data_IF_786174837920
#
_entry.id   IF_786174837920
#
_cell.length_a   1.000
_cell.length_b   1.000
_cell.length_c   1.000
_cell.angle_alpha   90.00
_cell.angle_beta   90.00
_cell.angle_gamma   90.00
#
_symmetry.space_group_name_H-M   'P 1'
#
loop_
_entity.id
_entity.type
_entity.pdbx_description
1 polymer ?
#
# COMPACT_ATOMS: atom_id res chain seq x y z
N UNK A 1 7.64 -29.56 20.92
CA UNK A 1 8.62 -28.88 20.45
C UNK A 1 8.62 -28.55 19.18
N UNK A 2 8.09 -27.26 18.15
CA UNK A 2 8.17 -27.34 16.90
C UNK A 2 9.38 -26.22 16.64
N UNK A 3 10.33 -27.30 15.75
CA UNK A 3 11.24 -27.19 15.10
C UNK A 3 11.09 -25.71 14.22
N UNK A 4 11.36 -24.61 14.57
CA UNK A 4 11.43 -23.56 14.16
C UNK A 4 12.86 -23.95 12.67
N UNK A 5 12.07 -23.93 11.56
CA UNK A 5 12.99 -24.38 10.08
C UNK A 5 13.86 -23.30 10.32
N UNK A 6 15.01 -22.63 10.79
CA UNK A 6 15.81 -21.70 10.02
C UNK A 6 15.89 -21.65 8.80
N UNK A 7 15.41 -20.15 8.28
CA UNK A 7 16.02 -20.13 6.64
C UNK A 7 16.95 -19.35 6.58
N UNK A 8 18.50 -20.09 6.10
CA UNK A 8 19.71 -20.11 5.96
C UNK A 8 19.92 -18.78 4.20
N UNK A 9 19.88 -17.34 4.86
CA UNK A 9 19.97 -16.54 3.67
C UNK A 9 21.48 -16.42 2.83
N UNK A 10 22.25 -17.36 1.69
CA UNK A 10 23.42 -17.00 1.67
C UNK A 10 23.64 -16.16 0.77
N UNK A 11 23.82 -15.13 0.90
CA UNK A 11 24.40 -13.72 -0.04
C UNK A 11 25.58 -14.08 -0.61
N UNK A 12 25.03 -14.32 -2.17
CA UNK A 12 26.01 -14.55 -3.24
C UNK A 12 26.39 -13.68 -4.16
N UNK A 13 27.83 -13.21 -4.60
CA UNK A 13 28.05 -12.54 -5.73
C UNK A 13 27.31 -12.39 -6.71
N UNK A 14 26.61 -11.33 -7.11
CA UNK A 14 26.03 -11.37 -8.61
C UNK A 14 26.95 -12.40 -10.08
N UNK A 15 27.55 -12.57 -10.12
CA UNK A 15 28.63 -13.52 -10.82
C UNK A 15 27.78 -14.67 -10.14
N UNK A 16 27.69 -15.30 -9.65
CA UNK A 16 26.87 -16.47 -8.74
C UNK A 16 26.07 -16.88 -9.28
N UNK A 17 25.09 -15.94 -9.52
CA UNK A 17 23.41 -16.38 -9.57
C UNK A 17 23.27 -16.34 -11.04
N UNK A 18 24.20 -15.63 -11.87
CA UNK A 18 24.00 -16.20 -13.63
C UNK A 18 24.01 -17.80 -13.92
N UNK A 19 24.82 -18.55 -13.12
CA UNK A 19 25.12 -20.03 -13.10
C UNK A 19 24.25 -21.18 -12.44
N UNK A 20 23.45 -20.62 -11.66
CA UNK A 20 21.81 -21.29 -11.21
C UNK A 20 21.19 -21.37 -12.51
N UNK A 21 21.40 -22.12 -13.67
CA UNK A 21 20.66 -21.77 -15.22
C UNK A 21 19.35 -23.53 -14.22
N UNK A 22 18.43 -23.32 -14.22
CA UNK A 22 17.44 -24.40 -14.13
C UNK A 22 16.75 -23.98 -13.38
N UNK A 23 16.37 -22.89 -12.26
CA UNK A 23 15.26 -22.25 -11.01
C UNK A 23 14.90 -21.18 -12.27
N UNK A 24 13.28 -21.29 -12.63
CA UNK A 24 12.76 -20.70 -13.23
C UNK A 24 12.67 -19.71 -12.06
N UNK A 25 13.37 -18.13 -13.11
CA UNK A 25 13.20 -17.03 -12.49
C UNK A 25 11.89 -16.54 -10.82
N UNK A 26 12.38 -16.76 -9.49
CA UNK A 26 11.76 -16.92 -8.73
C UNK A 26 11.40 -15.22 -8.74
N UNK A 27 12.06 -14.72 -9.23
CA UNK A 27 11.52 -12.66 -9.64
C UNK A 27 11.19 -12.38 -10.56
N UNK A 28 10.60 -12.94 -11.72
CA UNK A 28 9.69 -12.90 -12.70
C UNK A 28 8.44 -13.14 -12.61
N UNK A 29 7.68 -11.90 -12.96
CA UNK A 29 6.43 -11.81 -13.11
C UNK A 29 5.72 -12.69 -14.28
N UNK A 30 4.85 -13.94 -14.19
CA UNK A 30 4.40 -14.75 -14.59
C UNK A 30 3.15 -14.51 -14.80
N UNK A 31 2.22 -14.61 -14.08
CA UNK A 31 0.93 -14.16 -14.22
C UNK A 31 0.18 -12.69 -13.09
N UNK A 32 -1.07 -12.13 -13.92
CA UNK A 32 -1.29 -11.37 -12.99
C UNK A 32 -3.11 -11.87 -12.97
N UNK A 33 -3.22 -11.93 -11.55
CA UNK A 33 -4.83 -12.06 -11.20
C UNK A 33 -5.53 -10.73 -10.33
N UNK A 34 -7.14 -10.87 -10.82
CA UNK A 34 -7.60 -10.16 -9.21
C UNK A 34 -7.19 -11.06 -8.26
N UNK A 35 -7.44 -9.47 -7.17
CA UNK A 35 -7.55 -10.62 -5.71
C UNK A 35 -8.34 -11.14 -5.47
N UNK A 36 -9.29 -11.09 -5.49
CA UNK A 36 -10.87 -11.46 -4.80
C UNK A 36 -11.32 -12.59 -6.46
N UNK A 37 -10.61 -13.07 -7.05
CA UNK A 37 -11.01 -14.24 -7.88
C UNK A 37 -12.23 -13.88 -8.89
N UNK A 38 -12.31 -12.40 -9.21
CA UNK A 38 -13.48 -12.14 -10.10
C UNK A 38 -12.96 -12.46 -11.34
N UNK A 39 -13.98 -13.08 -12.16
CA UNK A 39 -13.69 -13.56 -13.68
C UNK A 39 -15.39 -12.97 -14.22
N UNK A 40 -16.21 -12.48 -13.92
CA UNK A 40 -17.10 -12.13 -14.63
C UNK A 40 -17.82 -10.34 -13.64
N UNK A 41 -18.25 -9.69 -14.61
CA UNK A 41 -19.17 -8.86 -13.65
C UNK A 41 -20.79 -8.66 -14.85
N UNK A 42 -21.78 -8.75 -14.43
CA UNK A 42 -23.11 -8.08 -14.63
C UNK A 42 -23.27 -6.90 -14.69
N UNK A 43 -23.99 -6.02 -15.79
CA UNK A 43 -23.88 -4.45 -15.38
C UNK A 43 -25.41 -4.70 -16.58
N UNK A 44 -26.20 -3.84 -15.81
CA UNK A 44 -26.95 -3.07 -17.03
C UNK A 44 -27.00 -2.10 -17.71
N UNK A 45 -27.38 -1.92 -18.75
CA UNK A 45 -27.27 -0.57 -19.37
C UNK A 45 -27.06 0.69 -18.60
N UNK A 46 -26.00 1.81 -18.72
CA UNK A 46 -25.74 2.58 -18.03
C UNK A 46 -25.23 2.68 -16.48
N UNK A 47 -25.17 1.58 -15.99
CA UNK A 47 -24.32 1.18 -15.09
C UNK A 47 -23.00 1.04 -14.74
N UNK A 48 -21.96 1.66 -14.03
CA UNK A 48 -20.74 1.50 -14.32
C UNK A 48 -20.31 0.90 -12.94
N UNK A 49 -18.72 0.73 -13.33
CA UNK A 49 -17.63 -0.07 -12.07
C UNK A 49 -16.60 1.22 -12.17
N UNK A 50 -15.87 1.67 -11.42
CA UNK A 50 -14.65 2.00 -11.12
C UNK A 50 -13.46 0.61 -11.04
N UNK A 51 -12.68 1.23 -12.89
CA UNK A 51 -11.69 -0.58 -12.62
C UNK A 51 -10.82 -0.17 -11.65
N UNK A 52 -10.76 0.82 -11.07
CA UNK A 52 -9.19 1.45 -10.61
C UNK A 52 -9.20 0.85 -9.34
N UNK A 53 -10.63 0.38 -9.01
CA UNK A 53 -10.60 -0.24 -7.49
C UNK A 53 -10.42 -1.68 -7.65
N UNK A 54 -10.42 -2.40 -8.57
CA UNK A 54 -10.09 -4.11 -8.59
C UNK A 54 -8.84 -4.63 -8.63
N UNK A 55 -8.96 -4.63 -7.22
CA UNK A 55 -7.41 -5.53 -7.07
C UNK A 55 -6.83 -6.44 -7.95
N UNK A 56 -5.59 -6.15 -8.25
CA UNK A 56 -4.56 -7.25 -8.62
C UNK A 56 -3.56 -7.72 -7.83
N UNK A 57 -2.72 -9.03 -8.53
CA UNK A 57 -2.03 -9.55 -7.68
C UNK A 57 -0.79 -10.04 -8.59
N UNK A 58 0.16 -10.07 -9.01
CA UNK A 58 1.28 -10.66 -9.78
C UNK A 58 1.61 -11.82 -9.08
N UNK A 59 1.85 -13.17 -9.54
CA UNK A 59 1.92 -14.10 -9.15
C UNK A 59 3.29 -14.81 -10.35
N UNK A 60 4.94 -15.46 -9.69
CA UNK A 60 5.77 -15.63 -10.16
C UNK A 60 5.66 -17.05 -10.42
N UNK A 61 6.43 -17.58 -11.03
CA UNK A 61 6.62 -19.31 -12.16
C UNK A 61 6.05 -20.11 -10.84
N UNK A 62 6.49 -19.89 -9.34
CA UNK A 62 5.68 -21.00 -8.63
C UNK A 62 4.19 -20.76 -8.27
N UNK A 63 3.60 -19.41 -8.68
CA UNK A 63 2.30 -19.39 -8.15
C UNK A 63 2.24 -18.57 -6.92
N UNK A 64 3.19 -18.09 -6.61
CA UNK A 64 3.72 -17.13 -5.40
C UNK A 64 3.37 -16.09 -5.82
N UNK A 65 2.93 -14.82 -4.38
CA UNK A 65 2.99 -13.59 -4.81
C UNK A 65 4.54 -12.77 -5.31
N UNK A 66 4.46 -12.16 -6.37
CA UNK A 66 5.54 -11.30 -6.67
C UNK A 66 5.41 -9.91 -6.65
N UNK A 67 6.23 -9.60 -4.98
CA UNK A 67 6.36 -8.07 -4.52
C UNK A 67 6.55 -7.27 -5.69
N UNK A 68 6.93 -7.57 -6.45
CA UNK A 68 7.95 -6.47 -7.39
C UNK A 68 6.45 -6.23 -8.48
N UNK A 69 6.02 -6.58 -8.44
CA UNK A 69 4.44 -6.15 -9.08
C UNK A 69 3.74 -4.87 -8.72
N UNK A 70 3.66 -3.73 -9.32
CA UNK A 70 3.30 -2.61 -9.19
C UNK A 70 1.64 -2.37 -10.05
N UNK A 71 0.43 -2.71 -9.56
CA UNK A 71 -0.42 -2.19 -10.53
C UNK A 71 -0.97 -0.86 -11.06
N UNK A 72 -0.16 0.16 -10.35
CA UNK A 72 -0.35 1.59 -10.95
C UNK A 72 0.90 1.44 -12.15
N UNK A 73 1.23 0.57 -12.23
CA UNK A 73 2.69 0.80 -14.03
C UNK A 73 2.03 -0.55 -15.24
N UNK A 74 0.87 -0.12 -15.20
CA UNK A 74 -0.34 -0.58 -16.20
C UNK A 74 -1.97 -0.39 -16.38
N UNK A 75 -2.91 -0.89 -17.40
CA UNK A 75 -3.47 0.50 -17.39
C UNK A 75 -4.97 -1.14 -17.97
N UNK A 76 -6.24 -0.87 -18.22
CA UNK A 76 -7.29 -1.37 -18.25
C UNK A 76 -7.25 -0.99 -19.96
N UNK A 77 -7.57 -2.15 -20.36
CA UNK A 77 -8.54 -2.07 -22.17
C UNK A 77 -9.53 -2.72 -21.98
N UNK A 78 -10.55 -2.41 -22.74
CA UNK A 78 -11.44 -3.62 -23.80
C UNK A 78 -11.09 -4.27 -24.70
N UNK A 79 -11.59 -5.56 -24.14
CA UNK A 79 -11.13 -6.28 -26.23
C UNK A 79 -12.07 -7.45 -26.15
N UNK A 80 -12.47 -7.87 -27.59
CA UNK A 80 -13.20 -8.57 -28.20
C UNK A 80 -13.00 -10.57 -27.70
N UNK A 81 -13.61 -11.04 -27.61
CA UNK A 81 -13.72 -12.72 -27.08
C UNK A 81 -12.48 -13.18 -28.21
N UNK A 82 -11.84 -12.68 -28.82
CA UNK A 82 -10.33 -13.01 -29.74
C UNK A 82 -8.77 -12.03 -29.10
N UNK A 83 -9.68 -11.45 -28.37
CA UNK A 83 -8.47 -10.15 -27.71
C UNK A 83 -8.22 -8.92 -28.26
N UNK A 84 -8.76 -8.69 -29.41
CA UNK A 84 -8.45 -7.44 -30.54
C UNK A 84 -9.21 -6.24 -29.10
N UNK A 85 -8.63 -5.21 -29.45
CA UNK A 85 -8.72 -4.11 -28.15
C UNK A 85 -9.89 -3.26 -29.42
N UNK A 86 -10.67 -3.04 -28.45
CA UNK A 86 -12.43 -2.03 -28.74
C UNK A 86 -12.10 -0.91 -28.71
N UNK A 87 -11.50 0.19 -29.15
CA UNK A 87 -11.37 1.52 -29.69
C UNK A 87 -12.87 2.13 -29.99
N UNK A 88 -13.90 1.45 -29.54
CA UNK A 88 -15.40 1.98 -30.13
C UNK A 88 -15.56 3.48 -29.60
N UNK A 89 -15.90 4.63 -30.29
CA UNK A 89 -16.40 5.78 -30.15
C UNK A 89 -17.61 5.65 -30.73
N UNK A 90 -18.21 4.38 -30.92
CA UNK A 90 -19.85 4.72 -31.77
C UNK A 90 -20.60 5.10 -30.33
N UNK A 91 -21.94 5.27 -30.31
CA UNK A 91 -22.74 5.69 -29.46
C UNK A 91 -23.33 4.40 -29.11
N UNK A 92 -23.28 3.05 -30.00
CA UNK A 92 -23.58 1.51 -29.68
C UNK A 92 -23.14 0.82 -29.28
N UNK A 93 -21.86 1.11 -28.92
CA UNK A 93 -20.85 0.14 -27.54
C UNK A 93 -21.70 -0.44 -26.50
N UNK A 94 -21.36 -1.83 -26.53
CA UNK A 94 -21.83 -2.54 -25.49
C UNK A 94 -20.96 -2.18 -23.82
N UNK A 95 -19.52 -1.76 -23.88
CA UNK A 95 -18.61 -0.80 -23.12
C UNK A 95 -17.92 -0.21 -23.54
N UNK A 96 -17.34 0.85 -22.57
CA UNK A 96 -16.35 1.68 -22.71
C UNK A 96 -15.15 2.22 -21.28
N UNK A 97 -14.46 2.51 -21.93
CA UNK A 97 -13.89 3.01 -20.62
C UNK A 97 -13.63 4.15 -20.70
N UNK A 98 -13.67 4.96 -19.56
CA UNK A 98 -13.95 6.37 -19.45
C UNK A 98 -13.22 7.11 -18.13
N UNK A 99 -12.14 7.85 -18.56
CA UNK A 99 -11.46 7.91 -17.39
C UNK A 99 -11.06 10.17 -17.51
N UNK A 100 -11.41 9.79 -16.28
CA UNK A 100 -12.02 11.33 -15.61
C UNK A 100 -10.48 12.09 -15.59
N UNK A 101 -9.95 13.32 -16.34
CA UNK A 101 -9.10 13.61 -16.61
C UNK A 101 -8.55 14.65 -15.12
N UNK A 102 -9.46 15.25 -14.37
CA UNK A 102 -8.98 15.82 -12.88
C UNK A 102 -8.95 14.69 -12.34
N UNK A 103 -9.58 13.77 -11.69
CA UNK A 103 -9.74 12.29 -11.26
C UNK A 103 -8.30 11.69 -10.94
N UNK A 104 -7.96 11.55 -12.45
CA UNK A 104 -7.44 10.37 -13.00
C UNK A 104 -7.85 8.70 -13.09
N UNK A 105 -9.40 8.92 -12.42
CA UNK A 105 -10.06 7.32 -12.55
C UNK A 105 -10.64 6.96 -13.20
N UNK A 106 -10.60 5.86 -13.55
CA UNK A 106 -11.30 5.39 -14.83
C UNK A 106 -12.20 4.23 -14.85
N UNK A 107 -13.60 4.63 -14.86
CA UNK A 107 -14.66 4.22 -15.26
C UNK A 107 -15.04 3.45 -16.38
N UNK A 108 -15.49 1.78 -16.53
CA UNK A 108 -15.87 0.69 -17.00
C UNK A 108 -17.43 1.45 -17.00
N UNK A 109 -18.33 1.97 -18.37
CA UNK A 109 -19.34 2.19 -18.21
C UNK A 109 -20.33 1.06 -19.43
N UNK A 110 -21.01 0.39 -18.75
CA UNK A 110 -22.20 -0.43 -20.14
C UNK A 110 -23.16 0.73 -20.90
N UNK A 111 -22.90 0.32 -22.43
CA UNK A 111 -23.94 0.73 -23.38
C UNK A 111 -25.45 0.61 -23.12
N UNK A 112 -25.65 0.55 -24.61
CA UNK A 112 -27.16 0.54 -24.77
C UNK A 112 -27.24 -1.00 -25.32
N UNK A 113 -26.14 -1.79 -25.81
CA UNK A 113 -26.37 -2.70 -26.74
C UNK A 113 -25.27 -3.80 -26.13
N UNK A 114 -26.52 -4.65 -25.69
CA UNK A 114 -26.38 -5.83 -25.23
C UNK A 114 -25.35 -7.02 -25.97
N UNK A 115 -24.54 -7.61 -24.99
CA UNK A 115 -23.82 -8.53 -25.46
C UNK A 115 -22.35 -8.67 -23.87
N UNK A 116 -21.51 -9.41 -24.61
CA UNK A 116 -20.44 -9.67 -23.73
C UNK A 116 -18.34 -9.15 -24.56
N UNK A 117 -18.16 -8.49 -23.36
CA UNK A 117 -16.66 -7.39 -23.36
C UNK A 117 -15.97 -7.84 -22.64
N UNK A 118 -15.12 -8.02 -22.72
CA UNK A 118 -13.33 -8.39 -21.66
C UNK A 118 -12.73 -7.31 -21.63
N UNK A 119 -12.70 -7.12 -20.09
CA UNK A 119 -11.69 -6.17 -19.28
C UNK A 119 -10.59 -6.88 -19.10
N UNK A 120 -9.18 -6.46 -19.91
CA UNK A 120 -8.09 -7.07 -19.87
C UNK A 120 -7.13 -6.19 -19.04
N UNK A 121 -6.61 -6.36 -18.37
CA UNK A 121 -5.41 -5.27 -17.59
C UNK A 121 -4.24 -6.25 -18.70
N UNK A 122 -3.46 -4.64 -19.00
CA UNK A 122 -2.19 -4.85 -19.98
C UNK A 122 -0.89 -3.83 -19.12
N UNK A 123 0.21 -4.21 -19.01
CA UNK A 123 1.43 -4.19 -18.27
C UNK A 123 2.18 -2.76 -19.00
N UNK A 124 2.34 -1.31 -19.22
CA UNK A 124 3.32 -0.75 -19.44
C UNK A 124 4.78 -1.30 -20.00
N UNK A 125 4.68 -1.01 -21.24
CA UNK A 125 6.32 -1.18 -21.43
C UNK A 125 7.24 -0.67 -21.14
N UNK A 126 8.36 -1.47 -20.82
CA UNK A 126 9.67 -1.41 -19.94
C UNK A 126 9.91 -1.05 -18.53
N UNK A 127 8.64 -1.07 -17.52
CA UNK A 127 8.50 -1.20 -16.15
C UNK A 127 8.90 -2.48 -15.53
N UNK A 128 9.11 -4.15 -16.28
CA UNK A 128 9.37 -4.94 -16.15
C UNK A 128 11.15 -5.44 -16.76
N UNK A 129 11.08 -4.72 -17.33
CA UNK A 129 12.32 -4.74 -18.47
C UNK A 129 13.92 -4.15 -17.33
N UNK A 130 14.98 -5.38 -17.55
CA UNK A 130 15.94 -5.04 -17.35
C UNK A 130 17.24 -5.09 -18.03
N UNK A 131 18.59 -4.44 -18.06
CA UNK A 131 19.18 -4.69 -19.33
C UNK A 131 19.64 -6.30 -19.42
N UNK A 132 19.19 -7.16 -18.40
CA UNK A 132 19.39 -8.64 -19.04
C UNK A 132 18.17 -9.36 -19.08
N UNK A 133 17.15 -8.97 -19.47
CA UNK A 133 15.46 -9.13 -20.14
C UNK A 133 15.48 -7.82 -20.73
N UNK A 134 15.40 -8.00 -22.21
CA UNK A 134 15.15 -7.07 -22.87
C UNK A 134 13.29 -7.07 -23.29
N UNK A 135 12.90 -5.91 -23.83
CA UNK A 135 12.01 -5.58 -23.69
C UNK A 135 10.31 -6.37 -24.09
N UNK A 136 11.10 -7.38 -25.02
CA UNK A 136 10.18 -8.40 -25.29
C UNK A 136 9.57 -9.81 -24.60
N UNK A 137 10.82 -9.24 -23.38
CA UNK A 137 10.52 -10.58 -22.06
C UNK A 137 9.22 -9.69 -21.51
N UNK A 138 9.44 -8.59 -21.35
CA UNK A 138 7.82 -7.84 -20.60
C UNK A 138 6.44 -7.18 -21.11
N UNK A 139 7.02 -7.55 -22.45
CA UNK A 139 5.45 -7.42 -23.42
C UNK A 139 5.14 -8.26 -24.32
N UNK A 140 5.60 -9.73 -23.50
CA UNK A 140 4.86 -11.19 -24.03
C UNK A 140 3.74 -11.22 -23.49
N UNK A 141 2.78 -10.82 -23.87
CA UNK A 141 1.23 -11.23 -23.40
C UNK A 141 0.56 -12.13 -23.13
N UNK A 142 1.74 -13.27 -23.64
CA UNK A 142 1.06 -14.61 -23.24
C UNK A 142 1.31 -14.59 -22.19
N UNK A 143 2.20 -14.18 -21.43
CA UNK A 143 3.13 -14.28 -19.53
C UNK A 143 2.59 -13.11 -19.00
N UNK A 144 1.61 -12.54 -19.42
CA UNK A 144 1.48 -11.40 -18.39
C UNK A 144 0.31 -10.42 -18.27
N UNK A 145 -0.60 -11.10 -18.72
CA UNK A 145 -2.22 -10.93 -19.13
C UNK A 145 -3.21 -11.45 -18.89
N UNK A 146 -3.39 -12.57 -17.59
CA UNK A 146 -4.17 -13.23 -17.60
C UNK A 146 -5.43 -12.72 -16.75
N UNK A 147 -5.02 -11.56 -16.19
CA UNK A 147 -6.33 -10.78 -15.53
C UNK A 147 -7.52 -10.42 -16.39
N UNK A 148 -8.30 -11.12 -17.15
CA UNK A 148 -9.16 -10.94 -18.11
C UNK A 148 -10.55 -11.12 -17.23
N UNK A 149 -11.40 -10.19 -17.31
CA UNK A 149 -12.53 -10.48 -16.83
C UNK A 149 -13.80 -10.06 -17.66
N UNK A 150 -14.81 -11.10 -17.84
CA UNK A 150 -16.15 -11.08 -18.64
C UNK A 150 -16.69 -9.73 -18.37
N UNK A 151 -17.34 -8.91 -19.52
CA UNK A 151 -18.16 -7.73 -18.75
C UNK A 151 -19.58 -7.98 -19.58
N UNK A 152 -20.46 -8.63 -19.11
CA UNK A 152 -21.70 -8.95 -19.37
C UNK A 152 -22.46 -7.25 -19.55
N UNK A 153 -23.19 -7.11 -20.77
CA UNK A 153 -24.20 -5.69 -20.13
C UNK A 153 -25.27 -6.43 -20.85
N UNK A 154 -26.54 -5.99 -20.28
CA UNK A 154 -28.04 -6.68 -20.23
C UNK A 154 -28.95 -5.06 -20.11
N UNK A 155 -29.84 -5.44 -21.27
CA UNK A 155 -31.33 -3.87 -20.48
C UNK A 155 -32.06 -4.47 -19.57
N UNK A 156 -31.95 -5.76 -19.13
CA UNK A 156 -32.59 -5.91 -18.01
C UNK A 156 -31.80 -5.09 -16.29
N UNK A 157 -32.83 -4.27 -15.92
CA UNK A 157 -32.55 -3.62 -14.60
C UNK A 157 -32.41 -4.32 -13.67
N UNK A 158 -31.67 -4.12 -12.37
CA UNK A 158 -31.42 -5.31 -11.29
C UNK A 158 -32.08 -4.43 -10.09
N UNK A 159 -33.23 -5.21 -10.69
CA UNK A 159 -34.45 -4.05 -9.54
C UNK A 159 -34.96 -4.59 -8.16
N UNK A 160 -34.60 -5.80 -8.16
CA UNK A 160 -35.16 -6.64 -6.84
C UNK A 160 -33.70 -7.81 -6.38
N UNK A 161 -33.57 -7.83 -5.31
CA UNK A 161 -32.88 -8.63 -4.60
C UNK A 161 -32.00 -8.32 -3.08
N UNK A 162 -31.22 -9.06 -2.62
CA UNK A 162 -30.56 -8.74 -1.47
C UNK A 162 -28.93 -8.11 -1.63
N UNK A 163 -28.44 -6.77 -1.17
CA UNK A 163 -26.90 -6.78 -0.66
C UNK A 163 -26.54 -7.07 0.28
N UNK A 164 -26.02 -7.54 0.60
CA UNK A 164 -25.02 -8.39 1.84
C UNK A 164 -23.90 -7.89 2.10
N UNK A 165 -23.69 -6.77 3.28
CA UNK A 165 -21.83 -5.99 3.42
C UNK A 165 -21.46 -7.10 4.68
N UNK A 166 -20.14 -7.29 4.16
CA UNK A 166 -19.40 -8.03 5.86
C UNK A 166 -17.75 -7.71 5.53
N UNK A 167 -17.07 -7.35 6.83
CA UNK A 167 -15.83 -7.61 6.50
C UNK A 167 -15.23 -6.67 7.67
N UNK A 168 -14.25 -5.65 8.16
CA UNK A 168 -14.13 -3.98 8.98
C UNK A 168 -13.62 -3.61 7.90
N UNK A 169 -14.15 -2.05 8.31
CA UNK A 169 -13.24 -1.35 7.60
C UNK A 169 -12.88 0.10 8.72
N UNK A 170 -11.42 0.18 8.81
CA UNK A 170 -11.20 1.24 9.87
C UNK A 170 -10.45 1.86 9.19
N UNK A 171 -10.21 3.57 9.06
CA UNK A 171 -9.20 4.06 8.68
C UNK A 171 -8.97 4.95 9.54
N UNK A 172 -7.77 5.90 9.46
CA UNK A 172 -7.02 7.12 10.25
C UNK A 172 -7.91 8.40 9.60
N UNK A 173 -8.47 9.46 10.92
CA UNK A 173 -8.75 10.85 10.61
C UNK A 173 -7.48 11.27 9.91
N UNK A 174 -8.05 11.95 8.53
CA UNK A 174 -6.29 12.88 7.97
C UNK A 174 -5.80 11.74 6.77
N UNK A 175 -6.01 10.69 7.40
CA UNK A 175 -5.13 9.95 6.43
C UNK A 175 -5.90 9.56 4.70
N UNK A 176 -4.85 9.61 3.44
CA UNK A 176 -5.15 10.04 2.05
C UNK A 176 -6.49 8.52 2.16
N UNK A 177 -7.45 8.70 0.99
CA UNK A 177 -9.07 8.18 0.89
C UNK A 177 -8.12 6.57 0.47
N UNK A 178 -9.13 5.42 0.48
CA UNK A 178 -8.80 4.05 0.00
C UNK A 178 -10.09 3.48 -0.15
N UNK A 179 -9.90 2.36 -0.71
CA UNK A 179 -10.69 1.58 -1.37
C UNK A 179 -11.45 0.83 0.02
N UNK A 180 -12.88 0.87 -0.51
CA UNK A 180 -14.12 0.49 0.41
C UNK A 180 -14.00 -1.03 0.23
N UNK A 181 -13.89 -1.74 -0.94
CA UNK A 181 -14.07 -3.02 -1.49
C UNK A 181 -12.32 -3.49 -1.49
N UNK A 182 -12.16 -4.73 -0.94
CA UNK A 182 -10.87 -5.31 -0.95
C UNK A 182 -10.54 -5.96 -0.42
N UNK A 183 -9.42 -6.35 -0.17
CA UNK A 183 -8.47 -7.56 0.55
C UNK A 183 -8.49 -7.25 2.08
N UNK A 184 -8.58 -5.71 2.30
CA UNK A 184 -8.67 -4.95 3.88
C UNK A 184 -9.60 -4.03 3.93
N UNK A 185 -10.92 -4.36 3.49
CA UNK A 185 -11.71 -3.47 3.25
C UNK A 185 -12.74 -4.62 3.03
N UNK A 186 -14.10 -3.79 2.85
CA UNK A 186 -15.43 -4.44 3.04
C UNK A 186 -15.79 -5.50 1.81
N UNK A 187 -16.57 -5.95 1.94
CA UNK A 187 -17.03 -7.21 0.96
C UNK A 187 -18.49 -7.52 0.84
N UNK A 188 -18.69 -7.38 -0.69
CA UNK A 188 -20.49 -7.15 -0.86
C UNK A 188 -21.01 -8.82 -1.45
N UNK A 189 -21.65 -9.43 -0.93
CA UNK A 189 -22.37 -10.57 -1.57
C UNK A 189 -24.17 -10.09 -2.28
N UNK A 190 -24.03 -10.07 -3.20
CA UNK A 190 -25.58 -9.57 -4.07
C UNK A 190 -26.31 -10.96 -4.40
N UNK A 191 -27.40 -10.72 -4.26
CA UNK A 191 -28.25 -12.56 -4.80
C UNK A 191 -29.70 -11.42 -5.16
N UNK A 192 -30.60 -12.34 -6.38
CA UNK A 192 -31.39 -11.93 -6.63
C UNK A 192 -32.63 -12.62 -5.72
N UNK A 193 -33.68 -12.52 -5.85
CA UNK A 193 -34.90 -13.16 -5.12
C UNK A 193 -34.99 -14.87 -5.08
N UNK A 194 -34.49 -15.45 -6.15
CA UNK A 194 -34.11 -16.85 -5.65
C UNK A 194 -33.44 -17.15 -5.31
N UNK A 195 -32.38 -15.96 -4.74
CA UNK A 195 -30.84 -16.71 -4.20
C UNK A 195 -29.68 -17.21 -4.93
N UNK A 196 -30.06 -16.51 -5.78
CA UNK A 196 -29.18 -16.92 -6.82
C UNK A 196 -27.77 -15.74 -6.50
N UNK A 197 -26.66 -16.14 -6.84
CA UNK A 197 -25.56 -14.92 -6.86
C UNK A 197 -25.00 -14.47 -7.80
N UNK A 198 -24.79 -13.48 -7.65
CA UNK A 198 -24.66 -12.34 -8.87
C UNK A 198 -23.20 -11.98 -8.73
N UNK A 199 -22.41 -11.35 -9.65
CA UNK A 199 -21.03 -10.42 -9.71
C UNK A 199 -21.58 -9.22 -10.52
N UNK A 200 -22.01 -8.19 -9.67
CA UNK A 200 -22.42 -6.79 -9.85
C UNK A 200 -21.07 -5.85 -9.41
N UNK A 201 -21.03 -4.32 -10.08
CA UNK A 201 -20.27 -3.29 -9.19
C UNK A 201 -21.78 -3.19 -8.31
N UNK A 202 -20.82 -2.69 -7.39
CA UNK A 202 -21.32 -1.55 -6.64
C UNK A 202 -21.01 -0.41 -5.99
N UNK A 203 -22.01 1.11 -6.30
CA UNK A 203 -21.62 2.35 -6.02
C UNK A 203 -21.73 2.20 -4.37
N UNK A 204 -20.79 2.99 -3.76
CA UNK A 204 -21.19 3.19 -2.48
C UNK A 204 -21.53 4.70 -2.07
N UNK A 205 -22.58 4.79 -0.62
CA UNK A 205 -22.81 5.92 0.04
C UNK A 205 -22.62 6.16 1.32
N UNK A 206 -22.81 7.47 1.68
CA UNK A 206 -22.32 7.55 2.86
C UNK A 206 -23.82 8.33 3.64
N UNK A 207 -24.08 7.76 5.01
CA UNK A 207 -25.00 8.42 5.59
C UNK A 207 -25.19 9.86 6.11
N UNK A 208 -24.01 9.97 6.36
CA UNK A 208 -23.29 11.65 6.97
C UNK A 208 -22.81 11.93 6.06
N UNK A 209 -22.79 13.62 5.91
CA UNK A 209 -22.45 14.68 5.08
C UNK A 209 -20.96 14.86 5.17
N UNK A 210 -20.33 14.93 3.86
CA UNK A 210 -18.84 15.33 4.11
C UNK A 210 -17.97 15.84 5.03
N UNK A 211 -18.86 16.48 5.46
CA UNK A 211 -18.62 17.64 6.85
C UNK A 211 -18.90 17.26 7.98
N UNK A 212 -19.04 16.09 7.98
CA UNK A 212 -19.41 15.11 9.53
C UNK A 212 -18.89 14.34 9.31
N UNK A 213 -17.59 14.15 8.73
CA UNK A 213 -16.42 13.52 8.96
C UNK A 213 -15.64 12.77 8.39
N UNK A 214 -16.34 12.02 7.12
CA UNK A 214 -16.68 10.69 6.13
C UNK A 214 -16.92 11.72 4.95
N UNK A 215 -16.00 11.00 3.94
CA UNK A 215 -15.99 11.02 2.52
C UNK A 215 -16.45 10.13 1.75
N UNK A 216 -17.28 9.29 1.09
CA UNK A 216 -17.10 8.77 0.06
C UNK A 216 -17.16 9.17 -1.40
N UNK A 217 -16.36 9.01 -2.19
CA UNK A 217 -15.92 9.45 -3.49
C UNK A 217 -15.34 8.22 -4.51
N UNK A 218 -15.81 7.69 -5.53
CA UNK A 218 -14.86 6.92 -6.48
C UNK A 218 -15.12 5.65 -5.65
N UNK A 219 -15.97 5.05 -5.05
CA UNK A 219 -15.61 4.14 -3.91
C UNK A 219 -14.48 3.92 -3.60
N UNK A 220 -14.31 4.64 -2.81
CA UNK A 220 -13.49 5.72 -2.10
C UNK A 220 -13.54 5.89 -0.49
N UNK A 221 -13.10 6.16 0.24
CA UNK A 221 -13.42 6.21 1.59
C UNK A 221 -12.62 7.40 2.09
N UNK A 222 -12.44 8.32 2.97
CA UNK A 222 -11.77 8.95 4.04
C UNK A 222 -12.51 9.73 4.87
N UNK A 223 -11.71 10.12 5.64
CA UNK A 223 -12.25 10.51 7.16
C UNK A 223 -11.89 11.76 7.78
N UNK A 224 -12.19 12.69 8.20
CA UNK A 224 -11.56 14.15 8.71
C UNK A 224 -11.80 14.20 10.04
N UNK A 225 -12.13 13.33 10.53
CA UNK A 225 -12.21 13.01 11.94
C UNK A 225 -12.54 11.73 12.47
N UNK A 226 -12.34 11.21 13.96
CA UNK A 226 -12.70 10.02 14.41
C UNK A 226 -14.02 9.64 14.79
N UNK A 227 -14.56 8.94 14.72
CA UNK A 227 -15.82 8.15 14.95
C UNK A 227 -16.21 7.12 14.75
N UNK A 228 -17.27 6.80 14.41
CA UNK A 228 -18.51 5.56 13.81
C UNK A 228 -18.98 6.65 12.96
N UNK A 229 -19.04 5.80 11.70
CA UNK A 229 -19.84 6.38 10.50
C UNK A 229 -20.57 5.19 9.70
N UNK A 230 -21.37 5.23 8.93
CA UNK A 230 -22.15 4.36 8.23
C UNK A 230 -21.78 4.28 6.54
N UNK A 231 -21.67 3.78 6.15
CA UNK A 231 -22.15 3.45 4.66
C UNK A 231 -23.53 2.38 3.99
N UNK A 232 -23.15 2.47 3.02
CA UNK A 232 -23.91 1.40 2.20
C UNK A 232 -23.43 0.86 0.56
N UNK A 233 -24.27 -0.12 0.09
CA UNK A 233 -24.08 -0.15 -1.17
C UNK A 233 -25.23 0.16 -1.87
N UNK A 234 -24.96 0.32 -3.43
CA UNK A 234 -25.99 0.46 -4.31
C UNK A 234 -25.60 -0.60 -5.30
N UNK A 235 -26.55 -1.57 -5.82
CA UNK A 235 -26.24 -1.84 -7.84
C UNK A 235 -28.12 -1.99 -8.31
N UNK A 236 -27.81 -1.24 -9.73
CA UNK A 236 -29.29 -1.17 -9.79
C UNK A 236 -30.16 0.09 -9.17
N UNK A 237 -31.50 -0.66 -8.96
CA UNK A 237 -32.13 0.12 -7.75
C UNK A 237 -31.88 -0.55 -6.25
N UNK A 238 -31.39 -1.87 -6.03
CA UNK A 238 -31.28 -2.57 -5.15
C UNK A 238 -30.52 -1.66 -4.10
N UNK A 239 -30.26 -1.06 -2.55
CA UNK A 239 -29.69 -0.72 -1.70
C UNK A 239 -29.53 -2.07 -0.74
N UNK A 240 -28.10 -2.04 -0.22
CA UNK A 240 -27.78 -2.70 0.86
C UNK A 240 -28.64 -1.66 2.63
N UNK A 241 -28.77 -2.44 3.34
CA UNK A 241 -28.80 -2.24 4.84
C UNK A 241 -27.61 -1.00 4.83
N UNK A 242 -27.50 0.18 6.21
CA UNK A 242 -26.55 0.83 6.52
C UNK A 242 -25.15 0.12 6.99
N UNK A 243 -24.05 0.14 6.70
CA UNK A 243 -22.99 -0.51 7.69
C UNK A 243 -22.17 0.56 8.42
N UNK A 244 -21.89 -0.03 9.36
CA UNK A 244 -20.89 0.63 10.14
C UNK A 244 -19.58 0.89 9.26
N UNK A 245 -18.69 1.91 9.91
CA UNK A 245 -17.30 1.65 9.61
C UNK A 245 -16.52 2.92 10.44
N UNK A 246 -15.56 2.50 10.86
CA UNK A 246 -14.62 2.86 11.85
C UNK A 246 -13.73 3.89 11.42
N UNK A 247 -13.26 5.41 11.78
CA UNK A 247 -12.58 6.33 11.73
C UNK A 247 -11.46 6.64 13.32
N UNK A 248 -10.44 6.19 13.13
CA UNK A 248 -9.45 6.40 14.25
C UNK A 248 -8.82 7.55 14.32
N UNK A 249 -8.22 7.55 15.27
CA UNK A 249 -7.89 9.45 15.44
C UNK A 249 -6.74 10.05 14.78
N UNK A 250 -6.63 11.30 14.30
CA UNK A 250 -5.63 11.64 13.59
C UNK A 250 -4.20 11.38 14.01
N UNK A 251 -3.47 10.64 13.08
CA UNK A 251 -2.07 10.87 13.35
C UNK A 251 -1.31 11.76 13.72
N UNK A 252 -0.90 11.72 15.17
CA UNK A 252 -0.13 12.39 15.88
C UNK A 252 1.21 11.42 16.78
N UNK A 253 2.85 12.30 16.61
CA UNK A 253 3.88 12.00 17.20
C UNK A 253 3.86 11.70 18.18
N UNK A 254 4.48 10.03 18.73
CA UNK A 254 4.18 10.03 20.15
C UNK A 254 5.77 9.12 20.55
N UNK A 255 6.12 8.99 19.67
CA UNK A 255 7.54 8.35 20.68
C UNK A 255 8.96 9.07 19.33
N UNK A 256 9.96 9.42 19.94
CA UNK A 256 11.46 9.61 19.49
C UNK A 256 11.77 8.47 20.20
N UNK A 257 13.00 7.36 19.71
CA UNK A 257 13.94 6.45 20.00
C UNK A 257 15.39 7.32 19.15
N UNK A 258 16.08 7.31 19.76
CA UNK A 258 17.37 7.99 19.58
C UNK A 258 18.56 6.31 20.55
N UNK A 259 20.03 6.22 19.85
CA UNK A 259 20.49 5.09 19.74
C UNK A 259 20.73 5.16 21.45
N UNK A 260 20.48 3.79 22.01
CA UNK A 260 20.64 3.37 23.52
C UNK A 260 21.94 3.54 24.00
N UNK A 261 23.41 3.19 23.51
CA UNK A 261 24.32 3.32 23.87
C UNK A 261 25.36 4.21 22.69
N UNK A 262 26.58 4.58 23.11
CA UNK A 262 27.76 4.87 21.76
C UNK A 262 29.11 4.94 22.70
N UNK A 263 29.55 4.81 22.12
CA UNK A 263 30.94 4.59 22.53
C UNK A 263 32.17 5.17 21.64
N UNK A 264 32.69 6.37 22.44
CA UNK A 264 33.56 7.21 22.27
C UNK A 264 35.49 7.19 22.91
N UNK A 265 36.18 7.20 21.32
CA UNK A 265 37.47 7.49 22.21
C UNK A 265 38.40 8.61 22.38
N UNK A 266 38.51 9.01 23.77
CA UNK A 266 38.81 10.94 23.64
C UNK A 266 39.83 11.04 23.14
N UNK A 267 40.56 10.09 22.85
CA UNK A 267 42.13 10.51 22.43
C UNK A 267 42.01 10.94 20.75
N UNK A 268 40.86 10.28 19.77
CA UNK A 268 40.83 10.63 18.53
C UNK A 268 39.69 11.39 18.14
N UNK A 269 38.36 11.75 19.06
CA UNK A 269 37.29 12.68 19.27
C UNK A 269 37.23 13.24 20.53
N UNK A 270 36.95 14.41 20.39
CA UNK A 270 36.41 15.51 21.97
C UNK A 270 34.82 15.85 21.27
N UNK A 271 34.70 15.46 20.47
CA UNK A 271 32.97 16.08 20.02
C UNK A 271 32.31 14.95 19.36
N UNK A 272 31.03 15.07 19.74
CA UNK A 272 30.48 14.26 19.26
C UNK A 272 28.80 14.65 18.47
N UNK A 273 28.79 14.75 17.02
CA UNK A 273 27.48 15.07 16.09
C UNK A 273 26.62 14.31 16.83
N UNK A 274 25.58 14.53 17.55
CA UNK A 274 24.17 13.72 17.78
C UNK A 274 23.18 14.01 16.83
N UNK A 275 23.27 15.30 15.88
CA UNK A 275 22.46 15.74 14.80
C UNK A 275 22.53 14.56 13.44
N UNK A 276 23.95 14.22 13.39
CA UNK A 276 24.09 12.73 12.57
C UNK A 276 23.59 11.31 13.17
N UNK A 277 22.86 11.07 14.18
CA UNK A 277 22.71 9.85 15.05
C UNK A 277 21.34 9.54 14.25
N UNK A 278 21.09 7.98 13.67
CA UNK A 278 19.55 7.87 13.24
C UNK A 278 18.65 7.90 14.41
N UNK A 279 17.71 8.36 13.99
CA UNK A 279 16.83 8.32 15.02
C UNK A 279 15.24 8.45 14.19
N UNK A 280 14.92 7.28 15.05
CA UNK A 280 13.18 6.95 14.63
C UNK A 280 11.93 7.90 15.73
N UNK A 281 11.21 8.17 14.69
CA UNK A 281 9.76 9.01 15.25
C UNK A 281 8.46 8.37 14.88
N UNK A 282 8.15 7.79 15.76
CA UNK A 282 6.45 7.34 15.53
C UNK A 282 5.13 7.55 16.20
N UNK A 283 4.23 7.78 15.28
CA UNK A 283 2.82 7.73 15.57
C UNK A 283 2.59 6.72 16.74
N UNK A 284 0.97 6.95 17.19
CA UNK A 284 0.28 6.18 17.92
C UNK A 284 -0.02 4.62 17.29
N UNK A 285 0.20 4.75 16.74
CA UNK A 285 -0.05 3.61 15.20
C UNK A 285 1.26 2.24 15.67
N UNK A 286 2.27 3.13 15.70
CA UNK A 286 3.26 2.88 15.29
C UNK A 286 4.24 2.91 13.63
N UNK A 287 3.38 3.29 12.87
CA UNK A 287 4.07 4.11 11.59
C UNK A 287 4.95 5.36 11.80
N UNK A 288 5.94 4.92 11.22
CA UNK A 288 7.15 6.09 10.50
C UNK A 288 6.13 7.48 10.73
N UNK A 289 6.63 8.71 11.50
CA UNK A 289 6.07 10.32 11.15
C UNK A 289 6.52 11.40 10.21
N UNK A 290 5.87 12.13 9.54
CA UNK A 290 6.64 13.13 9.18
C UNK A 290 5.66 13.73 8.70
N UNK A 291 6.16 15.07 8.76
CA UNK A 291 7.40 15.54 8.31
C UNK A 291 8.23 15.57 10.01
N UNK A 292 9.52 15.26 9.97
CA UNK A 292 10.32 14.66 11.62
C UNK A 292 10.49 16.36 11.95
N UNK A 293 9.97 16.36 13.16
CA UNK A 293 10.64 17.49 14.27
C UNK A 293 11.92 18.14 14.44
N UNK A 294 12.36 19.33 13.99
CA UNK A 294 13.55 19.81 14.51
C UNK A 294 13.80 19.33 16.34
N UNK A 295 15.33 18.84 16.48
CA UNK A 295 15.21 18.19 17.76
C UNK A 295 16.19 18.89 18.57
N UNK A 296 15.90 19.45 20.07
CA UNK A 296 16.80 19.59 20.86
C UNK A 296 17.42 18.52 22.09
N UNK A 297 18.57 18.69 21.62
CA UNK A 297 19.86 17.85 21.88
C UNK A 297 19.98 18.15 24.10
N UNK A 298 19.74 17.45 24.55
CA UNK A 298 20.12 17.80 25.86
C UNK A 298 21.06 17.10 27.12
N UNK A 299 22.00 17.56 28.01
CA UNK A 299 22.84 16.69 28.54
C UNK A 299 22.45 17.38 29.81
N UNK A 300 22.53 16.82 30.85
CA UNK A 300 22.38 17.39 32.39
C UNK A 300 23.81 16.50 32.69
N UNK A 301 24.60 16.49 32.45
CA UNK A 301 26.60 16.20 33.35
C UNK A 301 27.30 17.33 33.03
N UNK A 302 27.85 17.88 33.94
CA UNK A 302 28.64 18.94 34.75
C UNK A 302 29.90 18.59 33.54
N UNK A 303 30.17 20.44 32.72
CA UNK A 303 31.17 20.44 31.50
C UNK A 303 31.14 19.63 30.33
N UNK A 304 29.57 19.21 30.20
CA UNK A 304 29.30 18.95 29.33
C UNK A 304 28.57 20.30 28.20
N UNK A 305 29.00 20.56 26.95
CA UNK A 305 28.16 21.62 26.04
C UNK A 305 27.48 21.24 25.08
N UNK A 306 26.61 21.49 24.38
CA UNK A 306 25.99 20.94 23.41
C UNK A 306 25.83 22.13 22.39
N UNK A 307 25.95 22.75 20.61
CA UNK A 307 26.05 23.55 20.00
C UNK A 307 24.58 23.72 19.34
N UNK A 308 24.20 24.80 19.17
CA UNK A 308 23.40 24.66 17.93
C UNK A 308 23.18 23.85 16.86
N UNK A 309 24.20 23.34 16.72
CA UNK A 309 24.06 22.25 15.22
C UNK A 309 23.90 20.83 16.28
N UNK A 310 23.96 20.75 17.52
CA UNK A 310 23.98 19.39 18.02
C UNK A 310 25.37 18.86 18.16
N UNK A 311 26.06 19.55 17.96
CA UNK A 311 27.23 18.97 18.66
C UNK A 311 28.04 19.30 20.38
N UNK A 312 27.98 18.08 20.68
CA UNK A 312 28.41 17.72 22.32
C UNK A 312 29.72 17.72 22.26
N UNK A 313 30.38 18.30 23.15
CA UNK A 313 31.93 18.55 23.63
C UNK A 313 31.85 17.81 25.19
N UNK A 314 32.93 16.85 24.45
CA UNK A 314 33.46 15.83 25.70
C UNK A 314 34.34 16.55 26.66
N UNK A 315 34.45 16.75 27.88
CA UNK A 315 35.16 17.14 28.79
C UNK A 315 36.27 16.33 29.53
N UNK A 316 36.34 15.00 29.66
CA UNK A 316 37.15 14.14 29.93
C UNK A 316 36.65 12.68 29.60
N UNK A 317 37.14 11.51 29.76
CA UNK A 317 36.86 10.15 30.26
C UNK A 317 35.44 10.02 31.08
N UNK A 318 34.85 9.30 30.72
CA UNK A 318 33.40 9.28 31.55
C UNK A 318 32.22 8.55 31.08
N UNK A 319 31.05 8.87 31.67
CA UNK A 319 29.99 8.14 30.88
C UNK A 319 28.94 9.40 31.10
N UNK A 320 28.10 10.19 30.02
CA UNK A 320 27.41 10.99 29.74
C UNK A 320 25.88 10.38 29.18
N UNK A 321 24.88 11.40 29.57
CA UNK A 321 23.54 11.17 29.64
C UNK A 321 23.39 12.00 28.62
N UNK A 322 22.34 11.59 27.46
CA UNK A 322 21.78 12.16 26.25
C UNK A 322 20.65 12.19 26.02
N UNK A 323 19.47 13.49 25.81
CA UNK A 323 18.06 13.33 25.81
C UNK A 323 18.11 14.00 24.28
N UNK A 324 16.83 13.77 23.76
CA UNK A 324 16.24 14.66 22.78
C UNK A 324 15.28 14.92 22.97
N UNK A 325 14.62 16.56 22.34
CA UNK A 325 12.98 16.26 22.67
C UNK A 325 13.00 17.09 21.53
N UNK A 326 11.31 16.98 20.36
CA UNK A 326 10.72 17.46 19.04
C UNK A 326 9.83 17.00 19.53
N UNK A 327 8.78 18.31 18.74
CA UNK A 327 7.18 18.32 19.24
C UNK A 327 6.99 18.00 20.17
N UNK A 328 7.48 18.47 21.72
CA UNK A 328 6.85 18.50 22.75
C UNK A 328 7.01 16.82 23.27
N UNK A 329 7.80 16.24 22.65
CA UNK A 329 7.94 14.42 22.61
C UNK A 329 9.20 14.29 23.12
N UNK A 330 9.82 14.02 24.36
CA UNK A 330 11.15 13.66 24.86
C UNK A 330 11.39 12.19 24.19
N UNK A 331 13.12 12.02 23.97
CA UNK A 331 13.63 10.71 23.66
C UNK A 331 13.52 9.41 24.64
N UNK A 332 13.73 8.39 24.79
CA UNK A 332 14.47 7.39 25.17
C UNK A 332 16.33 8.33 25.49
N UNK A 333 16.78 7.91 26.66
CA UNK A 333 17.86 7.82 27.29
C UNK A 333 19.20 7.58 26.02
N UNK A 334 20.08 8.32 26.07
CA UNK A 334 21.41 7.53 25.54
C UNK A 334 22.83 7.53 26.44
N UNK A 335 23.06 6.51 26.61
CA UNK A 335 23.95 6.75 27.51
C UNK A 335 25.97 6.93 26.09
N UNK A 336 26.72 7.64 26.31
CA UNK A 336 27.69 7.85 26.12
C UNK A 336 28.94 7.35 26.82
N UNK A 337 29.59 6.68 26.53
CA UNK A 337 30.98 6.32 27.14
C UNK A 337 32.08 6.20 26.09
N UNK A 338 32.80 7.40 26.97
CA UNK A 338 34.30 7.55 26.47
C UNK A 338 35.74 7.11 27.27
N UNK A 339 36.09 6.47 26.53
CA UNK A 339 37.10 5.77 27.07
C UNK A 339 38.52 6.35 26.60
N UNK A 340 39.35 6.19 27.36
CA UNK A 340 41.00 6.61 27.05
C UNK A 340 41.81 5.35 26.58
N UNK A 341 41.70 4.63 24.59
CA UNK A 341 42.33 3.39 24.48
C UNK A 341 43.79 3.28 25.01
N UNK A 342 45.04 4.04 25.54
CA UNK A 342 45.90 3.96 25.81
C UNK A 342 45.57 3.30 27.53
N UNK A 343 45.00 1.99 27.77
CA UNK A 343 45.56 0.83 28.55
C UNK A 343 47.12 0.26 28.10
N UNK A 344 47.99 0.42 28.41
CA UNK A 344 49.19 0.20 28.33
C UNK A 344 48.57 -1.68 28.25
N UNK A 345 48.71 -2.69 27.14
CA UNK A 345 49.49 -3.81 27.07
C UNK A 345 50.65 -4.20 28.75
N UNK A 346 50.35 -4.09 29.37
CA UNK A 346 50.91 -4.84 30.48
C UNK A 346 51.14 -5.87 30.20
N UNK A 347 52.90 -6.24 29.92
CA UNK A 347 53.64 -7.03 29.76
C UNK A 347 52.61 -8.88 29.54
N UNK A 348 52.49 -9.27 28.72
CA UNK A 348 52.96 -10.96 28.47
C UNK A 348 54.33 -11.40 29.29
N UNK A 349 53.92 -11.92 30.40
CA UNK A 349 54.65 -13.06 30.97
C UNK A 349 54.45 -14.65 30.77
#
# INVERSE_FOLDING_TARGET
>A
PMASAGATFTVVDKAVTSEISGLAPIYSLRQIKTTNDVMEYNLSTGEYLYVDTIGLEGLNAQNAVYYGFNPEKGHWILVDAKGKELNDVSDDYIAKLDTDSVTGYTKLIAGKTEGIVYLKYVIDEDVYATAEKPKSYATNNSLHSTAMIAVNVSREAFNEGTITIAGELTGIAGDPAKAIEGKDGLTVEIRDPSMKKHSRPVVWDAQELPTDGITVKNNQISFTKEGTFHVRAKTGEVFSDWYEVTALPARKLTTITIPEMLTVDYKLEHTVNLAALQVSYKDQYGADWTPVPALTWSCADEGVSIDENGVLTIPSVGTYTVTAEGGGIASNTMTITVIDSTTKVTAFT
#
